data_IF_273870223731
#
_entry.id   IF_273870223731
#
_cell.length_a   1.000
_cell.length_b   1.000
_cell.length_c   1.000
_cell.angle_alpha   90.00
_cell.angle_beta   90.00
_cell.angle_gamma   90.00
#
_symmetry.space_group_name_H-M   'P 1'
#
loop_
_entity.id
_entity.type
_entity.pdbx_description
1 polymer ?
#
# COMPACT_ATOMS: atom_id res chain seq x y z
N UNK A 1 -47.93 22.01 -38.09
CA UNK A 1 -47.01 23.61 -38.91
C UNK A 1 -46.79 24.24 -37.80
N UNK A 2 -46.10 24.47 -36.53
CA UNK A 2 -45.78 25.94 -36.06
C UNK A 2 -44.37 26.27 -36.45
N UNK A 3 -44.82 27.08 -37.44
CA UNK A 3 -43.46 27.90 -38.05
C UNK A 3 -42.92 28.73 -37.29
N UNK A 4 -41.83 29.03 -37.04
CA UNK A 4 -41.18 29.86 -36.48
C UNK A 4 -40.78 30.79 -37.35
N UNK A 5 -41.82 31.76 -36.69
CA UNK A 5 -41.98 33.67 -37.65
C UNK A 5 -40.73 34.28 -37.57
N UNK A 6 -39.86 34.55 -38.22
CA UNK A 6 -39.62 36.39 -39.01
C UNK A 6 -38.72 36.60 -37.83
N UNK A 7 -37.42 36.56 -38.31
CA UNK A 7 -36.47 37.38 -37.35
C UNK A 7 -35.63 37.73 -38.46
N UNK A 8 -34.84 38.96 -39.17
CA UNK A 8 -34.64 39.34 -39.96
C UNK A 8 -33.07 39.15 -39.64
N UNK A 9 -32.40 38.48 -40.73
CA UNK A 9 -31.04 37.98 -41.10
C UNK A 9 -29.84 39.27 -40.67
N UNK A 10 -29.09 38.83 -39.81
CA UNK A 10 -27.94 39.32 -40.01
C UNK A 10 -26.79 38.27 -40.41
N UNK A 11 -26.17 39.10 -41.70
CA UNK A 11 -24.86 38.23 -42.17
C UNK A 11 -23.55 39.02 -40.90
N UNK A 12 -22.66 37.69 -41.37
CA UNK A 12 -21.41 38.32 -40.95
C UNK A 12 -20.61 38.07 -39.31
N UNK A 13 -19.92 36.83 -39.58
CA UNK A 13 -18.78 36.62 -38.86
C UNK A 13 -18.28 36.43 -37.36
N UNK A 14 -18.57 35.29 -37.32
CA UNK A 14 -17.23 35.33 -35.63
C UNK A 14 -17.63 35.64 -34.53
N UNK A 15 -19.06 36.11 -34.25
CA UNK A 15 -19.24 35.87 -32.53
C UNK A 15 -20.24 35.28 -31.66
N UNK A 16 -20.23 34.53 -30.53
CA UNK A 16 -21.70 33.60 -30.09
C UNK A 16 -22.65 34.37 -29.42
N UNK A 17 -23.78 34.04 -30.14
CA UNK A 17 -24.76 34.81 -29.16
C UNK A 17 -25.45 33.33 -28.56
N UNK A 18 -25.59 33.65 -26.85
CA UNK A 18 -26.13 32.89 -26.13
C UNK A 18 -27.72 33.39 -25.71
N UNK A 19 -28.48 32.80 -25.86
CA UNK A 19 -29.81 33.20 -25.28
C UNK A 19 -30.68 31.82 -23.88
N UNK A 20 -30.91 32.46 -22.93
CA UNK A 20 -31.43 31.86 -21.99
C UNK A 20 -32.76 32.36 -21.68
N UNK A 21 -33.47 30.50 -21.65
CA UNK A 21 -34.61 30.11 -20.89
C UNK A 21 -34.18 29.02 -20.45
N UNK A 22 -34.70 28.79 -18.84
CA UNK A 22 -34.66 27.38 -17.92
C UNK A 22 -33.51 26.47 -18.19
N UNK A 23 -32.38 27.21 -17.70
CA UNK A 23 -31.25 26.68 -16.69
C UNK A 23 -30.38 25.79 -17.97
N UNK A 24 -30.38 25.49 -18.90
CA UNK A 24 -29.81 24.83 -19.82
C UNK A 24 -29.56 25.89 -21.05
N UNK A 25 -28.40 25.60 -21.49
CA UNK A 25 -28.12 26.93 -22.55
C UNK A 25 -27.97 25.93 -23.69
N UNK A 26 -29.14 26.19 -24.84
CA UNK A 26 -29.36 25.22 -26.20
C UNK A 26 -28.88 26.41 -27.29
N UNK A 27 -27.76 25.86 -27.76
CA UNK A 27 -27.46 26.75 -29.06
C UNK A 27 -28.19 26.62 -29.89
N UNK A 28 -28.95 27.32 -30.63
CA UNK A 28 -29.85 27.50 -31.43
C UNK A 28 -29.11 27.68 -32.92
N UNK A 29 -28.33 26.74 -32.93
CA UNK A 29 -27.66 26.61 -34.55
C UNK A 29 -28.53 26.61 -35.57
N UNK A 30 -28.56 27.38 -36.26
CA UNK A 30 -29.30 27.59 -37.56
C UNK A 30 -28.40 26.42 -38.79
N UNK A 31 -28.83 25.03 -38.52
CA UNK A 31 -27.96 24.32 -39.55
C UNK A 31 -28.51 24.52 -41.33
N UNK A 32 -29.17 25.53 -41.64
CA UNK A 32 -29.07 26.08 -42.81
C UNK A 32 -28.37 25.67 -44.18
N UNK A 33 -26.80 25.72 -43.81
CA UNK A 33 -25.96 25.34 -44.78
C UNK A 33 -24.83 24.36 -44.17
N UNK A 34 -25.37 22.87 -43.56
CA UNK A 34 -24.75 22.03 -43.33
C UNK A 34 -25.55 20.97 -43.81
N UNK A 35 -24.72 20.15 -44.62
CA UNK A 35 -24.83 18.83 -44.93
C UNK A 35 -24.87 17.46 -44.36
N UNK A 36 -25.63 16.93 -43.82
CA UNK A 36 -25.67 15.63 -43.44
C UNK A 36 -24.10 14.80 -43.74
N UNK A 37 -23.68 14.17 -42.69
CA UNK A 37 -22.27 13.77 -43.03
C UNK A 37 -22.53 12.05 -44.06
N UNK A 38 -23.61 11.66 -43.87
CA UNK A 38 -23.97 10.57 -44.03
C UNK A 38 -24.60 10.58 -45.60
N UNK A 39 -25.46 11.62 -46.17
CA UNK A 39 -26.28 11.83 -46.73
C UNK A 39 -26.14 13.28 -47.63
N UNK A 40 -25.86 13.66 -48.63
CA UNK A 40 -26.11 14.91 -49.31
C UNK A 40 -27.34 15.85 -49.09
N UNK A 41 -28.35 15.85 -47.93
CA UNK A 41 -29.14 16.44 -48.02
C UNK A 41 -28.97 17.61 -47.05
N UNK A 42 -29.90 18.54 -46.74
CA UNK A 42 -29.72 19.69 -45.90
C UNK A 42 -29.65 19.01 -44.35
N UNK A 43 -28.68 18.92 -43.36
CA UNK A 43 -29.15 19.13 -42.02
C UNK A 43 -29.96 19.76 -41.24
N UNK A 44 -31.29 18.90 -40.69
CA UNK A 44 -32.32 18.85 -40.09
C UNK A 44 -31.94 19.68 -38.73
N UNK A 45 -31.47 18.94 -38.24
CA UNK A 45 -30.89 18.90 -36.76
C UNK A 45 -29.45 18.04 -36.22
N UNK A 46 -28.92 18.72 -35.31
CA UNK A 46 -27.17 18.40 -34.74
C UNK A 46 -27.67 17.39 -33.87
N UNK A 47 -26.99 16.50 -33.89
CA UNK A 47 -27.17 15.39 -33.03
C UNK A 47 -25.78 15.64 -31.88
N UNK A 48 -26.23 15.78 -30.64
CA UNK A 48 -25.05 16.11 -29.96
C UNK A 48 -24.08 14.91 -28.98
N UNK A 49 -24.39 13.43 -29.39
CA UNK A 49 -24.01 12.32 -29.11
C UNK A 49 -23.10 12.19 -30.14
N UNK A 50 -22.93 12.40 -31.72
CA UNK A 50 -22.25 12.31 -32.61
C UNK A 50 -21.17 13.96 -32.66
N UNK A 51 -21.75 14.89 -32.39
CA UNK A 51 -21.34 16.34 -32.62
C UNK A 51 -21.22 16.76 -33.91
N UNK A 52 -22.30 16.15 -34.95
CA UNK A 52 -22.51 16.14 -36.01
C UNK A 52 -24.01 16.39 -36.85
N UNK A 53 -23.85 17.44 -37.57
CA UNK A 53 -24.99 17.37 -38.13
C UNK A 53 -26.05 16.94 -39.29
N UNK A 54 -26.83 16.08 -38.63
CA UNK A 54 -27.79 15.14 -39.02
C UNK A 54 -29.30 15.39 -40.05
N UNK A 55 -29.54 14.89 -41.09
CA UNK A 55 -30.87 14.79 -41.24
C UNK A 55 -32.23 13.89 -40.73
N UNK A 56 -33.13 14.04 -40.80
CA UNK A 56 -34.11 13.91 -40.14
C UNK A 56 -33.91 11.79 -39.47
N UNK A 57 -33.90 11.12 -40.69
CA UNK A 57 -33.28 9.79 -40.90
C UNK A 57 -32.08 9.16 -40.14
N UNK A 58 -31.05 10.20 -40.53
CA UNK A 58 -29.82 9.94 -39.65
C UNK A 58 -30.17 9.96 -38.22
N UNK A 59 -30.67 10.77 -37.77
CA UNK A 59 -31.08 11.07 -36.46
C UNK A 59 -31.80 10.31 -35.82
N UNK A 60 -32.56 9.56 -36.72
CA UNK A 60 -33.58 8.34 -36.05
C UNK A 60 -32.62 7.07 -35.81
N UNK A 61 -31.56 6.90 -37.03
CA UNK A 61 -30.31 5.54 -36.73
C UNK A 61 -29.87 5.93 -35.71
N UNK A 62 -29.62 7.37 -35.32
CA UNK A 62 -28.72 7.42 -33.94
C UNK A 62 -28.66 6.84 -32.74
N UNK A 63 -28.53 5.47 -32.62
CA UNK A 63 -28.96 4.67 -31.66
C UNK A 63 -29.04 5.81 -30.30
N UNK A 64 -29.79 5.85 -29.34
CA UNK A 64 -29.54 6.37 -28.35
C UNK A 64 -28.99 5.88 -27.33
N UNK A 65 -27.41 6.42 -27.46
CA UNK A 65 -26.82 6.19 -25.92
C UNK A 65 -27.66 6.14 -24.91
N UNK A 66 -27.94 4.86 -24.35
CA UNK A 66 -28.28 4.60 -23.26
C UNK A 66 -27.28 5.21 -21.58
N UNK A 67 -27.61 6.60 -21.36
CA UNK A 67 -26.82 7.22 -20.75
C UNK A 67 -26.27 6.39 -19.57
N UNK A 68 -24.89 6.39 -18.93
CA UNK A 68 -24.67 5.18 -17.19
C UNK A 68 -25.54 5.52 -16.64
N UNK A 69 -26.33 6.71 -16.68
CA UNK A 69 -27.30 6.83 -15.29
C UNK A 69 -28.38 5.65 -15.48
N UNK A 70 -29.02 5.17 -16.80
CA UNK A 70 -29.55 4.12 -16.70
C UNK A 70 -29.05 2.55 -16.44
N UNK A 71 -27.64 2.30 -16.02
CA UNK A 71 -27.39 1.64 -15.59
C UNK A 71 -26.83 1.62 -14.08
N UNK A 72 -26.77 3.03 -13.94
CA UNK A 72 -26.37 3.27 -11.99
C UNK A 72 -28.03 3.65 -11.48
N UNK A 73 -29.03 3.93 -12.51
CA UNK A 73 -30.37 3.43 -11.90
C UNK A 73 -30.68 1.94 -11.06
N UNK A 74 -30.84 1.84 -9.82
CA UNK A 74 -31.15 0.83 -9.03
C UNK A 74 -32.06 0.82 -10.05
N UNK A 75 -32.67 -0.40 -11.06
CA UNK A 75 -33.65 -0.66 -10.94
C UNK A 75 -34.20 -1.92 -9.77
N UNK A 76 -35.17 -1.53 -9.28
CA UNK A 76 -35.77 -2.16 -7.75
C UNK A 76 -35.53 -3.37 -8.08
N UNK A 77 -34.56 -4.04 -6.78
CA UNK A 77 -34.61 -5.48 -7.17
C UNK A 77 -33.73 -6.68 -8.12
N UNK A 78 -32.63 -5.70 -8.67
CA UNK A 78 -31.56 -7.14 -9.70
C UNK A 78 -30.13 -6.61 -9.26
N UNK A 79 -29.41 -6.71 -8.39
CA UNK A 79 -28.42 -6.78 -8.28
C UNK A 79 -28.26 -8.03 -9.21
N UNK A 80 -26.80 -7.35 -10.24
CA UNK A 80 -26.63 -8.13 -11.26
C UNK A 80 -25.94 -8.97 -10.45
N UNK A 81 -25.97 -10.34 -11.18
CA UNK A 81 -24.76 -11.98 -10.45
C UNK A 81 -23.59 -11.26 -10.53
N UNK A 82 -22.83 -10.73 -11.35
CA UNK A 82 -21.50 -10.11 -11.34
C UNK A 82 -21.35 -9.10 -10.01
N UNK A 83 -22.65 -8.57 -9.85
CA UNK A 83 -22.04 -7.03 -8.68
C UNK A 83 -21.92 -8.02 -7.23
N UNK A 84 -22.73 -9.40 -7.07
CA UNK A 84 -22.45 -10.54 -5.79
C UNK A 84 -21.36 -11.25 -6.02
N UNK A 85 -20.91 -11.78 -7.46
CA UNK A 85 -19.86 -12.13 -6.93
C UNK A 85 -18.30 -11.26 -6.78
N UNK A 86 -18.74 -10.41 -6.98
CA UNK A 86 -17.88 -9.23 -6.96
C UNK A 86 -17.64 -8.81 -4.97
N UNK A 87 -18.80 -8.58 -4.99
CA UNK A 87 -18.72 -8.38 -3.30
C UNK A 87 -18.75 -9.61 -2.53
N UNK A 88 -18.71 -10.83 -3.03
CA UNK A 88 -17.84 -11.98 -2.45
C UNK A 88 -16.26 -12.20 -2.50
N UNK A 89 -15.91 -11.70 -3.21
CA UNK A 89 -14.39 -11.54 -3.67
C UNK A 89 -13.68 -10.66 -2.54
N UNK A 90 -14.65 -9.36 -2.46
CA UNK A 90 -13.53 -8.30 -1.51
C UNK A 90 -14.35 -9.07 -0.12
N UNK A 91 -15.09 -9.17 0.22
CA UNK A 91 -15.29 -9.92 1.46
C UNK A 91 -14.16 -11.60 2.11
N UNK A 92 -14.02 -11.76 0.90
CA UNK A 92 -12.94 -13.46 0.80
C UNK A 92 -11.59 -12.67 1.24
N UNK A 93 -11.22 -11.48 0.09
CA UNK A 93 -10.07 -10.75 0.04
C UNK A 93 -9.97 -10.53 1.83
N UNK A 94 -10.96 -9.31 2.19
CA UNK A 94 -10.82 -8.93 3.11
C UNK A 94 -10.88 -10.01 4.60
N UNK A 95 -11.40 -10.62 4.45
CA UNK A 95 -11.00 -12.61 5.59
C UNK A 95 -10.00 -12.64 5.70
N UNK A 96 -9.22 -13.23 4.09
CA UNK A 96 -7.71 -13.53 4.34
C UNK A 96 -6.56 -12.49 4.62
N UNK A 97 -6.63 -11.20 4.17
CA UNK A 97 -6.04 -10.21 4.60
C UNK A 97 -5.91 -10.50 6.45
N UNK A 98 -7.08 -9.75 7.01
CA UNK A 98 -7.33 -9.94 8.30
C UNK A 98 -6.98 -11.34 8.90
N UNK A 99 -6.85 -12.51 8.52
CA UNK A 99 -6.50 -13.32 8.89
C UNK A 99 -4.74 -13.81 8.94
N UNK A 100 -3.87 -13.52 7.17
CA UNK A 100 -2.80 -12.94 7.64
C UNK A 100 -2.29 -11.69 8.79
N UNK A 101 -2.99 -10.80 8.85
CA UNK A 101 -2.35 -9.65 9.64
C UNK A 101 -2.32 -10.68 11.20
N UNK A 102 -3.44 -11.24 11.65
CA UNK A 102 -3.39 -11.78 13.38
C UNK A 102 -2.42 -13.01 13.01
N UNK A 103 -2.12 -13.91 11.82
CA UNK A 103 -1.31 -15.08 11.86
C UNK A 103 0.28 -13.98 12.12
N UNK A 104 0.57 -13.31 11.49
CA UNK A 104 1.82 -12.68 11.25
C UNK A 104 1.73 -11.76 12.89
N UNK A 105 1.09 -11.41 13.18
CA UNK A 105 1.32 -10.48 14.83
C UNK A 105 1.94 -11.53 15.76
N UNK A 106 0.89 -12.55 15.71
CA UNK A 106 1.20 -13.85 16.51
C UNK A 106 2.30 -13.98 16.39
N UNK A 107 2.92 -14.57 15.22
CA UNK A 107 4.27 -14.85 14.94
C UNK A 107 5.34 -13.83 15.22
N UNK A 108 5.38 -12.74 15.23
CA UNK A 108 6.05 -11.50 15.85
C UNK A 108 6.13 -11.68 17.19
N UNK A 109 4.96 -11.78 17.92
CA UNK A 109 4.88 -12.24 19.81
C UNK A 109 5.90 -13.14 20.02
N UNK A 110 5.70 -14.32 18.93
CA UNK A 110 6.37 -15.75 19.76
C UNK A 110 8.15 -15.04 19.39
N UNK A 111 8.23 -14.73 17.92
CA UNK A 111 9.80 -14.36 17.91
C UNK A 111 10.75 -13.71 18.69
N UNK A 112 9.64 -12.36 19.08
CA UNK A 112 10.11 -11.40 20.19
C UNK A 112 10.17 -11.92 21.99
N UNK A 113 9.57 -13.02 22.21
CA UNK A 113 9.46 -13.88 22.84
C UNK A 113 10.78 -14.80 23.07
N UNK A 114 10.71 -15.59 22.03
CA UNK A 114 11.87 -15.91 21.79
C UNK A 114 13.43 -15.52 21.53
N UNK A 115 13.61 -14.45 21.10
CA UNK A 115 14.62 -13.38 21.42
C UNK A 115 14.84 -12.86 22.97
N UNK A 116 14.05 -12.35 23.44
CA UNK A 116 14.19 -12.35 25.15
C UNK A 116 14.28 -13.83 25.87
N UNK A 117 14.00 -14.72 25.73
CA UNK A 117 14.19 -16.03 26.29
C UNK A 117 15.83 -16.05 25.72
N UNK A 118 16.15 -16.19 25.06
CA UNK A 118 17.77 -16.37 24.23
C UNK A 118 18.43 -15.09 25.17
N UNK A 119 18.01 -13.87 24.86
CA UNK A 119 19.14 -13.08 25.67
C UNK A 119 19.03 -13.08 26.70
N UNK A 120 18.42 -13.97 27.87
CA UNK A 120 18.58 -13.88 29.05
C UNK A 120 19.74 -15.37 29.46
N UNK A 121 19.40 -16.08 28.17
CA UNK A 121 19.88 -17.28 28.32
C UNK A 121 21.88 -16.85 27.94
N UNK A 122 21.95 -15.94 27.46
CA UNK A 122 23.04 -15.71 27.01
C UNK A 122 23.48 -14.82 28.18
N UNK A 123 22.93 -13.97 28.77
CA UNK A 123 23.50 -13.58 30.07
C UNK A 123 23.67 -14.24 31.02
N UNK A 124 22.90 -14.95 31.49
CA UNK A 124 23.11 -16.35 32.73
C UNK A 124 24.43 -17.25 32.21
N UNK A 125 24.67 -17.42 30.81
CA UNK A 125 25.93 -18.26 30.37
C UNK A 125 27.41 -17.39 30.66
N UNK A 126 26.99 -15.81 30.36
CA UNK A 126 28.02 -14.98 30.43
C UNK A 126 28.63 -14.97 32.17
N UNK A 127 27.93 -14.78 32.79
CA UNK A 127 27.41 -14.65 34.62
C UNK A 127 28.50 -16.51 34.84
N UNK A 128 27.80 -17.24 34.55
CA UNK A 128 28.57 -18.15 34.74
C UNK A 128 29.96 -18.76 34.24
N UNK A 129 29.90 -18.24 33.07
CA UNK A 129 31.62 -18.22 32.70
C UNK A 129 32.35 -17.54 33.39
N UNK A 130 31.90 -16.06 34.04
CA UNK A 130 33.03 -15.68 35.09
C UNK A 130 32.85 -15.83 36.02
N UNK A 131 31.84 -16.19 36.88
CA UNK A 131 32.12 -16.83 37.80
C UNK A 131 32.97 -17.95 37.75
N UNK A 132 33.28 -18.97 36.54
CA UNK A 132 34.17 -20.00 36.87
C UNK A 132 35.31 -19.28 36.37
N UNK A 133 35.52 -18.27 35.63
CA UNK A 133 37.00 -17.73 35.66
C UNK A 133 37.51 -16.98 36.65
N UNK A 134 36.48 -16.44 37.63
CA UNK A 134 37.12 -16.03 38.94
C UNK A 134 37.43 -17.08 39.20
N UNK A 135 37.24 -17.94 40.08
CA UNK A 135 37.09 -19.16 40.73
C UNK A 135 38.27 -19.90 40.22
N UNK A 136 38.65 -20.09 38.74
CA UNK A 136 39.88 -20.55 38.22
C UNK A 136 41.36 -19.09 38.69
N UNK A 137 40.81 -18.19 38.37
CA UNK A 137 42.03 -17.19 38.88
C UNK A 137 42.32 -17.18 40.52
N UNK A 138 41.34 -17.56 41.45
CA UNK A 138 41.78 -17.41 42.74
C UNK A 138 42.25 -18.90 42.91
N UNK A 139 42.18 -20.27 42.37
CA UNK A 139 42.82 -21.29 43.15
C UNK A 139 44.14 -21.34 42.00
N UNK A 140 44.48 -20.82 40.83
CA UNK A 140 45.79 -20.53 41.03
C UNK A 140 46.46 -19.02 41.56
N UNK A 141 45.80 -18.57 41.81
CA UNK A 141 46.67 -17.48 42.84
C UNK A 141 47.32 -18.42 44.31
N UNK A 142 46.38 -19.07 44.50
CA UNK A 142 46.25 -19.76 45.84
C UNK A 142 47.65 -20.91 45.71
N UNK A 143 47.48 -21.71 44.90
CA UNK A 143 48.92 -22.72 44.61
C UNK A 143 49.83 -21.78 43.92
N UNK A 144 49.92 -21.10 43.64
CA UNK A 144 51.18 -20.24 42.99
C UNK A 144 51.67 -19.61 44.19
N UNK A 145 50.79 -18.83 44.98
CA UNK A 145 51.47 -18.49 46.93
C UNK A 145 51.69 -19.74 47.41
N UNK A 146 50.97 -21.16 47.17
CA UNK A 146 51.62 -22.26 47.93
C UNK A 146 52.79 -22.34 47.93
N UNK A 147 53.04 -22.96 46.39
CA UNK A 147 54.66 -22.67 45.88
C UNK A 147 55.29 -22.14 46.27
N UNK A 148 55.26 -20.88 46.33
CA UNK A 148 56.24 -19.58 46.24
C UNK A 148 56.80 -20.03 48.07
N UNK A 149 56.43 -19.81 49.09
CA UNK A 149 56.23 -20.38 50.10
C UNK A 149 57.19 -21.91 50.45
N UNK A 150 56.52 -22.79 49.48
CA UNK A 150 57.67 -23.75 50.15
C UNK A 150 58.80 -23.83 49.05
N UNK A 151 59.20 -23.24 47.81
CA UNK A 151 60.50 -23.01 47.63
C UNK A 151 61.29 -21.74 48.37
N UNK A 152 60.62 -20.82 48.96
CA UNK A 152 61.43 -20.05 50.00
C UNK A 152 61.68 -21.33 51.13
N UNK A 153 60.84 -21.73 52.12
CA UNK A 153 61.56 -22.72 52.82
C UNK A 153 62.65 -23.57 52.33
N UNK A 154 62.56 -24.03 51.16
CA UNK A 154 63.63 -25.10 50.64
C UNK A 154 65.06 -24.08 50.28
N UNK A 155 64.88 -23.03 49.97
CA UNK A 155 65.65 -21.76 50.27
C UNK A 155 66.31 -21.82 51.58
N UNK A 156 65.86 -21.38 52.07
CA UNK A 156 65.84 -21.47 53.81
C UNK A 156 66.82 -22.49 54.18
N UNK A 157 66.53 -23.37 53.64
CA UNK A 157 66.83 -24.64 54.59
C UNK A 157 68.54 -24.96 53.80
N UNK A 158 68.62 -25.29 52.61
CA UNK A 158 69.85 -25.01 51.25
C UNK A 158 70.66 -23.96 51.87
N UNK A 159 70.43 -22.78 52.67
CA UNK A 159 71.55 -21.78 52.58
C UNK A 159 71.74 -21.75 54.68
N UNK A 160 71.08 -22.92 55.16
CA UNK A 160 71.55 -23.37 56.85
C UNK A 160 72.36 -24.08 56.50
N UNK A 161 72.09 -25.44 55.70
CA UNK A 161 72.62 -26.45 55.31
C UNK A 161 74.64 -26.08 54.67
N UNK A 162 74.42 -25.29 53.98
CA UNK A 162 75.83 -24.29 53.45
C UNK A 162 76.39 -23.46 54.74
N UNK A 163 75.96 -22.62 55.11
CA UNK A 163 76.41 -22.31 56.24
C UNK A 163 77.01 -23.51 57.27
N UNK A 164 76.50 -23.95 57.84
CA UNK A 164 76.99 -24.77 58.81
C UNK A 164 78.09 -25.83 57.91
N UNK A 165 78.43 -26.10 56.66
CA UNK A 165 79.11 -26.89 56.23
C UNK A 165 80.52 -25.87 55.78
N UNK A 166 80.44 -24.39 55.84
CA UNK A 166 81.05 -23.25 56.27
C UNK A 166 81.84 -23.47 57.63
N UNK A 167 81.38 -24.00 58.75
CA UNK A 167 81.68 -23.98 60.18
C UNK A 167 82.82 -25.00 60.40
N UNK A 168 82.47 -26.05 59.48
CA UNK A 168 82.87 -27.28 59.96
C UNK A 168 84.55 -27.15 58.97
#
# INVERSE_FOLDING_TARGET
MKTCRNYKAFYLTSTKTSYYRNGHQRRCMVLRHFQCKNINQPAQEFCPQCEEALCGDCHKECKEIIFIEHFLTPSKGHKSVAFDNIEKVLNDLESNISSAVKDRDRNLSDLREQKQVIAEQIKQKRQQINTFLNNLEEALIEKVSAMEIEYCQKIEEVIQKLNERKKM
#
